data_IF_015722857959
#
_entry.id   IF_015722857959
#
_cell.length_a   1.000
_cell.length_b   1.000
_cell.length_c   1.000
_cell.angle_alpha   90.00
_cell.angle_beta   90.00
_cell.angle_gamma   90.00
#
_symmetry.space_group_name_H-M   'P 1'
#
loop_
_entity.id
_entity.type
_entity.pdbx_description
1 polymer ?
#
# COMPACT_ATOMS: atom_id res chain seq x y z
N UNK A 1 32.65 111.49 26.78
CA UNK A 1 32.81 111.60 24.97
C UNK A 1 32.59 110.13 24.61
N UNK A 2 32.37 109.35 23.88
CA UNK A 2 32.15 108.67 22.77
C UNK A 2 33.46 107.21 23.01
N UNK A 3 33.18 105.88 23.02
CA UNK A 3 32.23 105.22 22.45
C UNK A 3 32.31 103.63 22.55
N UNK A 4 31.00 102.79 22.35
CA UNK A 4 30.63 102.00 21.97
C UNK A 4 31.27 101.36 20.90
N UNK A 5 31.29 100.12 20.32
CA UNK A 5 30.33 99.43 19.55
C UNK A 5 30.54 97.71 19.89
N UNK A 6 28.66 97.71 19.82
CA UNK A 6 28.38 96.20 19.23
C UNK A 6 28.52 95.59 17.83
N UNK A 7 28.44 94.51 17.31
CA UNK A 7 27.49 93.83 17.75
C UNK A 7 27.18 91.99 17.71
N UNK A 8 26.55 91.49 17.84
CA UNK A 8 25.83 90.22 17.45
C UNK A 8 26.20 88.87 16.62
N UNK A 9 25.89 87.76 17.63
CA UNK A 9 26.10 86.57 17.67
C UNK A 9 24.93 85.67 17.70
N UNK A 10 23.59 85.73 17.46
CA UNK A 10 23.32 84.59 17.15
C UNK A 10 23.15 83.05 18.29
N UNK A 11 21.98 82.97 18.37
CA UNK A 11 20.70 82.01 17.87
C UNK A 11 21.62 81.05 17.68
N UNK A 12 21.30 79.49 18.37
CA UNK A 12 21.34 78.24 18.43
C UNK A 12 21.28 77.57 19.12
N UNK A 13 20.43 77.66 20.66
CA UNK A 13 20.47 76.28 21.72
C UNK A 13 19.13 76.02 22.06
N UNK A 14 18.27 76.09 21.62
CA UNK A 14 16.79 75.42 21.88
C UNK A 14 16.15 74.48 20.49
N UNK A 15 17.13 73.31 20.53
CA UNK A 15 16.35 72.40 19.53
C UNK A 15 17.27 70.97 19.81
N UNK A 16 17.27 70.45 21.13
CA UNK A 16 17.70 69.38 21.37
C UNK A 16 17.48 68.40 22.62
N UNK A 17 16.08 68.17 22.99
CA UNK A 17 15.24 67.75 23.64
C UNK A 17 14.07 66.75 23.01
N UNK A 18 14.08 66.08 22.08
CA UNK A 18 13.12 65.45 21.31
C UNK A 18 13.45 64.49 20.56
N UNK A 19 14.27 63.39 20.93
CA UNK A 19 14.79 62.40 20.22
C UNK A 19 15.49 61.43 21.26
N UNK A 20 14.77 60.37 21.09
CA UNK A 20 15.03 59.21 22.05
C UNK A 20 14.28 58.25 22.73
N UNK A 21 12.40 58.35 22.64
CA UNK A 21 11.59 56.97 22.16
C UNK A 21 11.31 56.65 20.94
N UNK A 22 12.92 55.58 20.87
CA UNK A 22 13.04 54.93 19.38
C UNK A 22 12.33 53.38 20.28
N UNK A 23 11.32 53.41 20.12
CA UNK A 23 10.31 52.16 20.41
C UNK A 23 11.11 51.47 18.91
N UNK A 24 11.86 50.33 19.13
CA UNK A 24 12.66 49.29 18.44
C UNK A 24 11.26 48.65 17.88
N UNK A 25 11.24 48.63 16.41
CA UNK A 25 10.06 47.81 15.91
C UNK A 25 10.34 46.24 16.57
N UNK A 26 9.96 45.86 17.30
CA UNK A 26 9.93 44.55 17.63
C UNK A 26 9.77 43.51 16.56
N UNK A 27 11.08 43.33 15.88
CA UNK A 27 11.50 42.58 14.65
C UNK A 27 10.68 41.15 14.89
N UNK A 28 9.51 41.33 14.84
CA UNK A 28 8.58 39.68 14.28
C UNK A 28 9.67 38.91 14.00
N UNK A 29 9.86 37.62 14.36
CA UNK A 29 11.14 37.12 14.42
C UNK A 29 10.45 36.28 13.75
N UNK A 30 10.31 36.22 12.72
CA UNK A 30 9.64 35.39 11.88
C UNK A 30 10.60 34.03 11.83
N UNK A 31 10.99 33.39 12.54
CA UNK A 31 11.86 32.27 13.18
C UNK A 31 11.24 30.99 13.01
N UNK A 32 11.15 30.15 12.04
CA UNK A 32 10.78 28.82 11.86
C UNK A 32 11.30 27.90 13.28
N UNK A 33 9.38 27.47 14.00
CA UNK A 33 9.84 26.95 15.17
C UNK A 33 11.29 26.22 15.16
N UNK A 34 11.98 25.93 16.57
CA UNK A 34 13.34 24.75 16.43
C UNK A 34 13.68 23.55 15.96
N UNK A 35 12.30 22.92 16.45
CA UNK A 35 12.02 21.34 15.76
C UNK A 35 12.05 21.46 14.26
N UNK A 36 11.51 22.60 13.49
CA UNK A 36 11.43 22.55 12.06
C UNK A 36 12.32 22.90 11.47
N UNK A 37 13.96 23.79 11.92
CA UNK A 37 14.75 24.73 11.54
C UNK A 37 16.09 23.72 11.61
N UNK A 38 15.71 22.62 12.59
CA UNK A 38 16.45 21.48 13.23
C UNK A 38 16.36 20.38 12.65
N UNK A 39 15.10 19.63 11.99
CA UNK A 39 14.56 18.66 11.62
C UNK A 39 14.85 17.88 13.00
N UNK A 40 14.26 17.83 13.97
CA UNK A 40 14.88 16.99 15.36
C UNK A 40 13.81 16.13 15.48
N UNK A 41 12.75 16.40 15.25
CA UNK A 41 11.95 15.15 15.33
C UNK A 41 12.23 13.55 14.90
N UNK A 42 12.02 12.57 15.57
CA UNK A 42 12.49 11.14 15.51
C UNK A 42 11.61 10.32 16.05
N UNK A 43 11.24 9.46 14.88
CA UNK A 43 10.64 8.40 15.18
C UNK A 43 11.05 6.97 14.80
N UNK A 44 11.12 6.02 15.48
CA UNK A 44 11.50 5.20 15.27
C UNK A 44 10.60 3.90 14.32
N UNK A 45 11.52 3.86 13.30
CA UNK A 45 10.88 3.01 12.32
C UNK A 45 9.62 4.29 11.13
N UNK A 46 10.12 5.21 11.07
CA UNK A 46 9.67 6.39 10.36
C UNK A 46 10.47 7.26 9.45
N UNK A 47 10.01 7.50 8.26
CA UNK A 47 10.70 8.54 7.63
C UNK A 47 9.76 10.05 7.36
N UNK A 48 10.22 10.97 7.66
CA UNK A 48 9.75 12.35 8.46
C UNK A 48 10.16 13.46 6.86
N UNK A 49 8.87 13.87 6.67
CA UNK A 49 8.70 15.10 5.56
C UNK A 49 8.01 16.52 6.31
N UNK A 50 9.19 17.21 6.15
CA UNK A 50 9.23 18.63 7.17
C UNK A 50 8.24 20.01 6.01
N UNK A 51 7.34 20.71 5.90
CA UNK A 51 6.92 21.22 5.44
C UNK A 51 6.37 22.54 6.09
N UNK A 52 6.53 24.41 4.86
CA UNK A 52 5.75 25.11 5.37
C UNK A 52 5.05 25.58 4.87
N UNK A 53 3.88 26.89 4.96
CA UNK A 53 3.08 26.98 3.66
C UNK A 53 2.42 28.10 4.43
N UNK A 54 1.60 29.41 3.43
CA UNK A 54 1.20 30.14 3.95
C UNK A 54 -0.30 29.41 4.58
N UNK A 55 -0.65 28.45 4.45
CA UNK A 55 -2.13 27.51 4.95
C UNK A 55 -1.85 26.15 5.37
N UNK A 56 -1.92 26.20 6.11
CA UNK A 56 -2.12 24.39 6.50
C UNK A 56 -1.80 23.54 5.69
N UNK A 57 -2.91 23.65 4.62
CA UNK A 57 -2.96 23.24 3.36
C UNK A 57 -1.78 22.66 2.89
N UNK A 58 -1.21 24.08 2.64
CA UNK A 58 0.27 24.13 1.48
C UNK A 58 1.47 23.45 2.35
N UNK A 59 1.83 23.88 4.08
CA UNK A 59 2.55 23.02 4.86
C UNK A 59 2.01 21.45 4.69
N UNK A 60 1.06 21.32 4.65
CA UNK A 60 1.13 20.03 4.27
C UNK A 60 1.39 18.76 3.21
N UNK A 61 1.37 19.75 2.14
CA UNK A 61 1.64 19.33 0.92
C UNK A 61 3.09 20.08 0.45
N UNK A 62 3.71 20.93 1.01
CA UNK A 62 4.83 20.84 1.30
C UNK A 62 5.77 19.63 1.86
N UNK A 63 5.59 19.16 3.50
CA UNK A 63 5.91 18.18 3.73
C UNK A 63 5.52 16.66 3.09
N UNK A 64 4.44 16.71 2.41
CA UNK A 64 4.29 15.23 1.87
C UNK A 64 5.63 15.38 0.22
N UNK A 65 5.71 16.29 -0.12
CA UNK A 65 6.81 16.54 -1.32
C UNK A 65 8.41 16.22 -0.74
N UNK A 66 8.63 16.57 0.56
CA UNK A 66 10.11 16.43 1.06
C UNK A 66 9.79 14.82 1.57
N UNK A 67 9.16 14.39 2.12
CA UNK A 67 8.57 12.71 2.20
C UNK A 67 8.90 12.18 1.02
N UNK A 68 8.27 12.44 -0.19
CA UNK A 68 8.47 11.68 -2.01
C UNK A 68 9.58 11.99 -1.76
N UNK A 69 10.80 13.05 -1.73
CA UNK A 69 11.93 13.32 -2.14
C UNK A 69 13.03 12.16 -0.99
N UNK A 70 13.24 12.38 0.09
CA UNK A 70 13.53 11.84 0.59
C UNK A 70 13.44 9.80 0.66
N UNK A 71 12.37 9.79 0.22
CA UNK A 71 11.81 8.28 -0.27
C UNK A 71 12.51 8.12 -1.19
N UNK A 72 12.44 8.73 -2.57
CA UNK A 72 13.19 8.69 -3.37
C UNK A 72 14.78 8.40 -3.50
N UNK A 73 15.29 9.47 -2.98
CA UNK A 73 17.37 9.28 -2.70
C UNK A 73 17.14 8.05 -1.74
N UNK A 74 16.29 7.24 -1.06
CA UNK A 74 16.71 6.28 -0.10
C UNK A 74 16.54 5.05 -0.79
N UNK A 75 15.59 4.83 -1.75
CA UNK A 75 15.59 4.47 -2.72
C UNK A 75 16.11 4.02 -3.87
N UNK A 76 16.83 5.32 -4.39
CA UNK A 76 17.56 5.05 -5.35
C UNK A 76 19.10 4.40 -4.64
N UNK A 77 20.04 5.44 -3.88
CA UNK A 77 20.90 4.86 -2.78
C UNK A 77 20.80 2.80 -2.22
N UNK A 78 19.69 2.57 -2.05
CA UNK A 78 19.23 0.74 -1.92
C UNK A 78 20.14 0.52 -3.26
N UNK A 79 19.52 0.63 -4.01
CA UNK A 79 19.53 -0.02 -5.63
C UNK A 79 21.14 0.39 -5.90
N UNK A 80 21.72 1.24 -5.59
CA UNK A 80 23.12 1.80 -6.04
C UNK A 80 23.93 0.64 -5.48
N UNK A 81 23.63 -0.36 -4.47
CA UNK A 81 24.68 -1.13 -3.66
C UNK A 81 24.34 -2.51 -4.69
N UNK A 82 23.65 -2.85 -5.11
CA UNK A 82 23.33 -4.39 -6.28
C UNK A 82 23.99 -4.13 -7.85
N UNK A 83 25.44 -3.48 -7.68
CA UNK A 83 25.56 -3.97 -9.22
C UNK A 83 26.87 -4.87 -9.73
N UNK A 84 25.90 -6.22 -10.20
CA UNK A 84 26.87 -6.99 -10.74
C UNK A 84 27.00 -6.62 -12.16
N UNK A 85 28.51 -6.35 -12.67
CA UNK A 85 28.73 -5.84 -13.57
C UNK A 85 28.81 -7.28 -15.36
N UNK A 86 27.42 -7.34 -15.39
CA UNK A 86 27.36 -8.55 -16.21
C UNK A 86 27.36 -7.80 -18.11
N UNK A 87 28.85 -7.84 -18.85
CA UNK A 87 29.08 -7.84 -20.06
C UNK A 87 28.98 -6.17 -20.42
N UNK A 88 29.17 -5.04 -19.65
CA UNK A 88 29.58 -3.78 -20.10
C UNK A 88 28.18 -2.97 -20.73
N UNK A 89 26.70 -3.23 -20.45
CA UNK A 89 25.39 -2.73 -20.75
C UNK A 89 25.16 -2.86 -19.21
N UNK A 90 25.06 -1.40 -19.03
CA UNK A 90 24.28 -0.88 -17.62
C UNK A 90 22.62 -0.62 -18.04
N UNK A 91 21.96 -1.85 -18.20
CA UNK A 91 20.34 -1.61 -18.25
C UNK A 91 19.67 -0.88 -16.42
N UNK A 92 19.17 -0.06 -17.07
CA UNK A 92 18.81 0.89 -15.68
C UNK A 92 17.75 0.42 -15.27
N UNK A 93 17.28 -0.39 -14.39
CA UNK A 93 16.09 -0.81 -13.36
C UNK A 93 15.71 0.45 -12.64
N UNK A 94 16.25 1.30 -12.53
CA UNK A 94 15.54 2.40 -11.33
C UNK A 94 14.07 2.93 -11.42
N UNK A 95 13.55 3.09 -12.44
CA UNK A 95 12.75 3.94 -12.87
C UNK A 95 11.17 3.44 -12.03
N UNK A 96 11.11 2.66 -12.08
CA UNK A 96 9.59 1.88 -11.95
C UNK A 96 9.42 2.39 -10.27
N UNK A 97 10.63 1.61 -9.33
CA UNK A 97 9.85 1.94 -7.88
C UNK A 97 10.13 3.09 -7.65
N UNK A 98 10.44 4.64 -8.46
CA UNK A 98 10.18 5.61 -7.82
C UNK A 98 9.27 6.05 -8.54
N UNK A 99 8.19 5.65 -9.66
CA UNK A 99 6.80 5.73 -9.81
C UNK A 99 5.83 5.19 -8.95
N UNK A 100 5.97 4.18 -8.28
CA UNK A 100 5.16 3.62 -7.73
C UNK A 100 5.10 4.17 -6.28
N UNK A 101 6.28 4.37 -6.00
CA UNK A 101 6.68 5.27 -4.89
C UNK A 101 6.21 6.68 -4.43
N UNK A 102 6.43 7.21 -5.95
CA UNK A 102 5.67 8.99 -6.01
C UNK A 102 4.43 8.82 -6.35
N UNK A 103 3.05 8.03 -6.80
CA UNK A 103 2.38 7.83 -6.55
C UNK A 103 1.60 6.90 -5.62
N UNK A 104 1.73 6.15 -4.75
CA UNK A 104 2.10 5.76 -3.25
C UNK A 104 1.40 6.78 -2.32
N UNK A 105 0.19 7.10 -2.47
CA UNK A 105 -0.93 7.87 -1.96
C UNK A 105 -0.53 7.37 -0.32
N UNK A 106 0.47 8.54 -0.09
CA UNK A 106 0.45 8.24 1.71
C UNK A 106 -0.47 7.91 2.57
N UNK A 107 -1.27 6.84 2.40
CA UNK A 107 -2.79 7.17 2.82
C UNK A 107 -2.77 6.89 4.43
N UNK A 108 -1.53 6.60 4.71
CA UNK A 108 -1.53 6.68 6.66
C UNK A 108 -0.29 7.29 6.84
N UNK A 109 -0.44 8.46 6.53
CA UNK A 109 0.51 10.00 7.31
C UNK A 109 0.15 10.41 8.72
N UNK A 110 1.24 10.18 9.56
CA UNK A 110 0.76 10.77 10.91
C UNK A 110 0.74 12.21 10.90
N UNK A 111 0.51 13.11 11.29
CA UNK A 111 1.43 14.52 11.89
C UNK A 111 1.91 14.72 13.07
N UNK A 112 3.05 14.72 12.99
CA UNK A 112 3.64 14.56 14.52
C UNK A 112 3.97 15.97 15.24
N UNK A 113 3.78 17.01 14.05
CA UNK A 113 3.75 18.34 15.00
C UNK A 113 3.34 19.07 13.64
N UNK A 114 2.38 20.21 14.08
CA UNK A 114 1.68 21.48 13.38
C UNK A 114 1.99 22.43 14.16
N UNK A 115 2.56 23.82 13.73
CA UNK A 115 2.47 24.97 14.70
C UNK A 115 2.53 26.29 13.71
N UNK A 116 1.89 27.22 14.11
CA UNK A 116 1.73 28.35 13.53
C UNK A 116 2.37 29.72 13.77
N UNK A 117 3.21 30.14 12.83
CA UNK A 117 4.15 31.37 13.38
C UNK A 117 3.71 32.70 11.90
N UNK A 118 3.26 33.48 12.79
CA UNK A 118 2.61 34.23 11.44
C UNK A 118 3.72 34.86 10.45
N UNK A 119 3.53 34.83 9.13
CA UNK A 119 2.32 34.21 8.32
C UNK A 119 2.15 32.71 7.86
N UNK A 120 3.52 31.83 8.81
CA UNK A 120 3.53 30.66 7.79
C UNK A 120 2.92 29.34 9.00
N UNK A 121 2.30 28.32 8.19
CA UNK A 121 2.39 27.56 8.89
C UNK A 121 3.46 26.31 8.82
N UNK A 122 3.93 25.82 10.12
CA UNK A 122 4.84 25.10 9.93
C UNK A 122 4.03 23.00 10.05
N UNK A 123 4.73 22.04 8.92
CA UNK A 123 3.95 20.90 9.55
C UNK A 123 5.30 19.35 9.47
N UNK A 124 5.53 18.44 9.97
CA UNK A 124 5.57 17.42 9.91
C UNK A 124 5.07 16.37 10.22
N UNK A 125 5.24 15.46 8.50
CA UNK A 125 4.39 14.40 8.55
C UNK A 125 5.24 13.47 8.82
N UNK A 126 4.79 12.44 9.54
CA UNK A 126 5.65 11.06 9.46
C UNK A 126 4.81 9.77 8.48
N UNK A 127 5.43 9.02 8.29
CA UNK A 127 5.26 7.66 7.29
C UNK A 127 6.06 6.59 8.09
N UNK A 128 5.30 5.67 8.77
CA UNK A 128 5.78 4.56 9.29
C UNK A 128 6.43 3.34 7.74
N UNK A 129 7.51 3.30 8.20
CA UNK A 129 8.43 2.59 6.80
C UNK A 129 8.84 0.94 7.57
N UNK A 130 7.91 0.76 8.93
CA UNK A 130 8.19 -1.02 8.93
C UNK A 130 7.74 -1.34 8.23
N UNK A 131 8.01 -2.59 8.24
CA UNK A 131 6.81 -3.92 7.22
C UNK A 131 6.34 -4.07 8.43
N UNK A 132 5.02 -4.53 7.14
CA UNK A 132 3.59 -5.04 7.90
C UNK A 132 3.39 -5.97 8.43
N UNK A 133 4.35 -7.06 8.91
CA UNK A 133 4.01 -7.72 10.32
C UNK A 133 4.40 -6.88 11.68
N UNK A 134 5.61 -6.31 11.02
CA UNK A 134 5.49 -5.22 13.05
C UNK A 134 4.49 -4.13 13.02
N UNK A 135 3.63 -3.66 12.13
CA UNK A 135 2.59 -2.48 12.01
C UNK A 135 1.13 -3.40 12.48
N UNK A 136 1.18 -4.43 12.14
CA UNK A 136 -0.06 -5.24 11.94
C UNK A 136 0.24 -5.95 14.10
N UNK A 137 1.24 -6.11 14.18
CA UNK A 137 1.53 -7.15 15.68
C UNK A 137 0.51 -6.22 16.86
N UNK A 138 1.22 -4.65 17.05
CA UNK A 138 0.27 -4.29 17.97
C UNK A 138 -1.23 -4.12 18.51
N UNK A 139 -1.89 -4.24 16.67
CA UNK A 139 -3.02 -4.28 16.63
C UNK A 139 -3.88 -5.34 17.33
N UNK A 140 -3.16 -6.59 17.16
CA UNK A 140 -3.47 -7.55 17.12
C UNK A 140 -3.17 -8.30 18.59
N UNK A 141 -2.54 -7.78 19.69
CA UNK A 141 -2.17 -7.87 20.94
C UNK A 141 -3.64 -7.15 21.70
N UNK A 142 -3.67 -5.45 21.09
CA UNK A 142 -4.85 -4.65 21.56
C UNK A 142 -5.92 -5.51 21.22
N UNK A 143 -6.27 -6.14 19.74
CA UNK A 143 -7.46 -6.81 19.87
C UNK A 143 -8.30 -8.19 20.39
N UNK A 144 -7.03 -9.30 21.06
CA UNK A 144 -7.07 -10.43 21.63
C UNK A 144 -8.25 -10.24 22.54
N UNK A 145 -9.06 -9.84 22.81
CA UNK A 145 -10.49 -9.48 23.82
C UNK A 145 -11.11 -9.20 22.54
N UNK A 146 -11.19 -8.55 21.35
CA UNK A 146 -12.05 -8.16 20.73
C UNK A 146 -12.86 -9.47 20.00
N UNK A 147 -14.09 -9.57 19.89
CA UNK A 147 -15.06 -10.68 19.04
C UNK A 147 -15.37 -9.79 17.74
N UNK A 148 -15.46 -10.10 16.16
CA UNK A 148 -15.35 -9.87 15.04
C UNK A 148 -16.47 -11.12 14.81
N UNK A 149 -17.79 -10.30 13.83
CA UNK A 149 -18.21 -11.67 13.12
C UNK A 149 -17.81 -12.80 11.94
N UNK A 150 -17.69 -14.12 12.66
CA UNK A 150 -17.17 -15.35 11.82
C UNK A 150 -16.87 -15.52 10.18
N UNK A 151 -17.84 -14.58 9.70
CA UNK A 151 -18.73 -14.11 8.20
C UNK A 151 -17.43 -13.17 7.33
N UNK A 152 -17.04 -12.61 8.22
CA UNK A 152 -15.78 -11.40 7.44
C UNK A 152 -14.50 -11.40 8.15
N UNK A 153 -14.01 -12.54 8.62
CA UNK A 153 -12.39 -13.18 9.25
C UNK A 153 -12.25 -13.53 8.26
N UNK A 154 -10.86 -13.29 7.79
CA UNK A 154 -10.58 -12.83 6.62
C UNK A 154 -8.90 -14.85 7.15
N UNK A 155 -9.16 -14.87 8.09
CA UNK A 155 -8.17 -15.60 8.81
C UNK A 155 -8.10 -16.97 8.31
N UNK A 156 -9.01 -17.46 7.41
CA UNK A 156 -9.05 -18.69 6.99
C UNK A 156 -7.67 -18.42 5.86
N UNK A 157 -7.69 -17.64 4.88
CA UNK A 157 -7.04 -16.98 4.04
C UNK A 157 -5.49 -16.57 4.14
N UNK A 158 -5.81 -16.10 5.86
CA UNK A 158 -4.57 -15.29 6.03
C UNK A 158 -3.46 -17.08 7.10
N UNK A 159 -4.51 -18.04 7.44
CA UNK A 159 -3.94 -18.61 8.28
C UNK A 159 -2.54 -19.58 7.56
N UNK A 160 -2.60 -19.59 6.19
CA UNK A 160 -1.76 -20.11 5.65
C UNK A 160 -0.76 -19.30 4.19
N UNK A 161 -0.74 -18.10 4.77
CA UNK A 161 -0.33 -16.84 3.66
C UNK A 161 1.20 -16.60 4.47
N UNK A 162 2.06 -15.71 3.35
CA UNK A 162 3.31 -15.69 4.10
C UNK A 162 3.52 -14.39 5.17
N UNK A 163 2.41 -13.63 5.18
CA UNK A 163 2.39 -12.41 6.41
C UNK A 163 2.22 -13.05 7.59
N UNK A 164 1.23 -14.63 7.73
CA UNK A 164 1.60 -15.24 9.18
C UNK A 164 2.12 -16.02 9.72
N UNK A 165 3.64 -16.23 8.39
CA UNK A 165 4.45 -16.99 8.76
C UNK A 165 5.46 -15.94 8.95
N UNK A 166 5.59 -14.90 8.78
CA UNK A 166 6.42 -14.13 9.47
C UNK A 166 5.78 -13.59 10.38
N UNK A 167 4.82 -13.32 11.13
CA UNK A 167 4.16 -13.18 12.61
C UNK A 167 4.69 -14.42 13.18
N UNK A 168 4.47 -15.83 13.01
CA UNK A 168 4.81 -16.48 13.63
C UNK A 168 6.37 -17.17 14.20
N UNK A 169 7.14 -16.70 12.80
CA UNK A 169 9.06 -16.09 13.01
C UNK A 169 8.88 -15.48 14.38
N UNK A 170 8.52 -14.31 14.21
CA UNK A 170 8.95 -12.94 15.35
C UNK A 170 8.26 -13.13 16.08
N UNK A 171 7.09 -13.48 16.57
CA UNK A 171 6.27 -14.04 17.68
C UNK A 171 5.94 -14.96 18.49
N UNK A 172 6.68 -16.35 17.56
CA UNK A 172 6.59 -17.67 18.47
C UNK A 172 5.07 -18.37 17.56
N UNK A 173 4.98 -20.01 17.79
CA UNK A 173 4.08 -20.75 17.34
C UNK A 173 3.08 -20.84 17.92
N UNK A 174 3.12 -20.51 19.13
CA UNK A 174 2.40 -21.07 20.17
C UNK A 174 1.59 -19.63 21.52
N UNK A 175 2.15 -18.74 21.15
CA UNK A 175 1.43 -17.01 21.34
C UNK A 175 1.48 -16.29 21.00
N UNK A 176 0.82 -16.99 19.09
CA UNK A 176 0.43 -16.16 18.30
C UNK A 176 -0.42 -16.94 17.91
N UNK A 177 -1.65 -17.05 18.56
CA UNK A 177 -2.81 -17.31 18.11
C UNK A 177 -3.63 -16.00 17.71
N UNK A 178 -3.69 -15.65 16.62
CA UNK A 178 -4.96 -14.09 16.39
C UNK A 178 -6.26 -14.89 16.81
N UNK A 179 -6.57 -14.80 18.06
CA UNK A 179 -7.51 -14.59 19.08
C UNK A 179 -8.84 -14.02 18.48
N UNK A 180 -7.84 -12.59 17.89
CA UNK A 180 -8.58 -11.20 17.51
C UNK A 180 -9.00 -11.34 15.69
N UNK A 181 -9.90 -11.59 15.39
CA UNK A 181 -10.25 -11.51 13.89
C UNK A 181 -10.20 -10.45 13.02
N UNK A 182 -9.03 -10.62 12.15
CA UNK A 182 -9.06 -9.64 11.14
C UNK A 182 -9.80 -9.67 10.25
N UNK A 183 -10.36 -8.20 9.41
CA UNK A 183 -11.03 -8.19 8.69
C UNK A 183 -10.22 -6.97 7.51
N UNK A 184 -10.69 -7.29 6.26
CA UNK A 184 -9.58 -6.68 4.82
C UNK A 184 -10.83 -5.62 4.51
N UNK A 185 -10.23 -4.58 4.44
CA UNK A 185 -11.37 -3.49 3.11
C UNK A 185 -10.25 -2.89 2.35
N UNK A 186 -11.32 -2.44 1.18
CA UNK A 186 -10.22 -1.52 0.29
C UNK A 186 -11.30 0.17 0.34
N UNK A 187 -10.55 0.88 0.35
CA UNK A 187 -11.30 2.25 0.67
C UNK A 187 -10.86 2.51 -0.46
N UNK A 188 -10.64 2.50 -2.26
CA UNK A 188 -10.44 3.23 -2.83
C UNK A 188 -8.75 3.60 -2.87
N UNK A 189 -8.15 3.64 -2.11
CA UNK A 189 -6.76 4.13 -1.84
C UNK A 189 -6.28 3.14 -1.60
N UNK A 190 -6.01 1.98 -0.60
CA UNK A 190 -5.77 0.79 -0.92
C UNK A 190 -6.55 -0.33 0.32
N UNK A 191 -5.78 -1.15 0.23
CA UNK A 191 -6.02 -2.36 1.72
C UNK A 191 -5.98 -1.90 2.83
N UNK A 192 -6.87 -2.00 3.33
CA UNK A 192 -6.28 -1.85 4.90
C UNK A 192 -6.87 -3.05 5.96
N UNK A 193 -6.41 -3.43 6.76
CA UNK A 193 -6.32 -4.53 7.83
C UNK A 193 -6.70 -4.12 8.77
N UNK A 194 -8.36 -4.57 9.33
CA UNK A 194 -8.67 -4.09 10.51
C UNK A 194 -8.39 -5.39 11.78
N UNK A 195 -8.54 -5.07 13.11
CA UNK A 195 -8.35 -5.61 14.11
C UNK A 195 -9.13 -4.73 15.31
N UNK A 196 -10.24 -5.32 15.44
CA UNK A 196 -11.56 -4.37 16.33
C UNK A 196 -11.73 -3.40 15.64
N UNK A 197 -11.49 -1.92 16.50
CA UNK A 197 -11.76 -0.41 16.21
C UNK A 197 -10.35 -0.17 15.46
N UNK A 198 -9.25 -0.58 15.30
CA UNK A 198 -7.94 -0.30 14.63
C UNK A 198 -7.66 -0.49 13.68
N UNK A 199 -6.87 -0.20 12.37
CA UNK A 199 -6.50 -0.94 11.41
C UNK A 199 -5.26 -0.60 11.04
N UNK A 200 -4.38 -0.96 10.23
CA UNK A 200 -2.88 -0.82 9.37
C UNK A 200 -2.91 -0.71 7.77
N UNK A 201 -2.72 0.07 7.10
CA UNK A 201 -2.85 0.05 5.65
C UNK A 201 -1.80 -0.93 5.23
N UNK A 202 -2.55 -1.73 4.19
CA UNK A 202 -1.72 -2.36 3.47
C UNK A 202 -1.00 -1.69 2.33
N UNK A 203 0.79 -1.61 2.43
CA UNK A 203 1.16 -1.42 1.09
C UNK A 203 0.91 -1.96 -0.03
N UNK A 204 1.07 -1.52 -1.23
CA UNK A 204 0.88 -2.20 -3.04
C UNK A 204 1.86 -3.44 -2.39
N UNK A 205 2.62 -3.49 -2.65
CA UNK A 205 3.91 -4.44 -2.59
C UNK A 205 3.82 -5.91 -1.73
N UNK A 206 2.60 -4.99 -0.29
CA UNK A 206 2.57 -6.19 0.55
C UNK A 206 1.42 -6.95 0.68
N UNK A 207 0.55 -6.36 -0.36
CA UNK A 207 -0.73 -7.25 -0.53
C UNK A 207 -0.50 -8.59 -0.75
N UNK A 208 0.88 -8.66 -1.79
CA UNK A 208 0.96 -10.16 -2.15
C UNK A 208 1.47 -10.93 -1.34
N UNK A 209 1.49 -10.71 0.48
CA UNK A 209 1.82 -11.43 1.73
C UNK A 209 0.13 -11.75 2.13
N UNK A 210 -0.62 -11.46 1.52
CA UNK A 210 -1.86 -11.81 1.73
C UNK A 210 -2.57 -12.40 1.34
N UNK A 211 -2.25 -12.79 0.22
CA UNK A 211 -2.97 -13.94 -0.99
C UNK A 211 -2.08 -15.82 -0.75
N UNK A 212 -3.32 -16.06 -0.21
CA UNK A 212 -3.37 -17.57 -0.04
C UNK A 212 -2.01 -17.85 -0.45
N UNK A 213 -1.13 -19.45 -0.25
CA UNK A 213 -0.57 -20.05 -0.74
C UNK A 213 -1.50 -21.20 -1.53
N UNK A 214 -0.57 -22.07 -2.59
CA UNK A 214 -1.48 -22.70 -3.19
C UNK A 214 -1.54 -24.06 -2.08
N UNK A 215 -2.79 -24.25 -2.23
CA UNK A 215 -3.59 -25.48 -0.90
C UNK A 215 -4.56 -25.97 -2.26
N UNK A 216 -4.24 -27.04 -2.62
CA UNK A 216 -5.53 -28.38 -3.35
C UNK A 216 -6.60 -28.96 -2.21
N UNK A 217 -7.93 -28.97 -2.74
CA UNK A 217 -8.74 -29.67 -2.60
C UNK A 217 -9.05 -30.74 -3.25
N UNK A 218 -8.85 -32.10 -2.27
CA UNK A 218 -9.08 -33.37 -2.93
C UNK A 218 -10.73 -33.02 -3.74
N UNK A 219 -11.34 -32.86 -3.87
CA UNK A 219 -12.90 -32.70 -4.11
C UNK A 219 -12.68 -31.59 -5.10
N UNK A 220 -11.31 -30.69 -5.47
CA UNK A 220 -11.25 -29.81 -6.66
C UNK A 220 -10.22 -29.87 -7.37
N UNK A 221 -9.83 -30.49 -8.14
CA UNK A 221 -8.41 -30.54 -8.92
C UNK A 221 -8.53 -29.38 -9.84
N UNK A 222 -7.27 -28.60 -9.55
CA UNK A 222 -6.59 -27.39 -10.17
C UNK A 222 -5.35 -26.87 -10.65
N UNK A 223 -5.36 -26.98 -12.30
CA UNK A 223 -4.09 -27.02 -12.86
C UNK A 223 -3.19 -26.14 -13.72
N UNK A 224 -2.91 -25.60 -13.73
CA UNK A 224 -2.39 -25.14 -15.39
C UNK A 224 -1.64 -25.86 -16.33
N UNK A 225 -2.39 -25.21 -17.44
CA UNK A 225 -1.49 -25.92 -18.60
C UNK A 225 -0.94 -24.51 -19.41
N UNK A 226 0.33 -24.87 -19.94
CA UNK A 226 1.31 -25.60 -19.75
C UNK A 226 1.96 -25.90 -18.43
N UNK A 227 2.33 -26.50 -17.88
CA UNK A 227 2.94 -26.90 -15.96
C UNK A 227 4.28 -26.05 -16.26
N UNK A 228 4.33 -24.74 -15.77
CA UNK A 228 5.84 -24.58 -15.51
C UNK A 228 5.69 -23.84 -14.22
N UNK A 229 6.96 -23.62 -13.63
CA UNK A 229 7.47 -23.13 -12.47
C UNK A 229 7.67 -21.51 -12.51
N UNK A 230 8.14 -21.27 -13.37
CA UNK A 230 7.81 -19.66 -13.98
C UNK A 230 7.56 -19.47 -15.12
N UNK A 231 6.38 -19.05 -15.28
CA UNK A 231 5.66 -18.38 -16.85
C UNK A 231 6.49 -16.91 -16.46
N UNK A 232 6.80 -17.13 -18.10
CA UNK A 232 7.81 -15.96 -18.93
C UNK A 232 6.25 -14.81 -19.05
N UNK A 233 5.97 -13.08 -19.32
CA UNK A 233 5.41 -12.42 -19.82
C UNK A 233 4.46 -13.29 -21.26
N UNK A 234 3.64 -12.56 -21.27
CA UNK A 234 2.70 -12.62 -22.77
C UNK A 234 2.35 -14.68 -23.12
N UNK A 235 2.91 -15.27 -22.37
CA UNK A 235 2.69 -16.97 -21.88
C UNK A 235 1.24 -17.65 -21.85
N UNK A 236 0.49 -17.92 -22.95
CA UNK A 236 -0.58 -18.34 -22.93
C UNK A 236 -0.95 -19.78 -22.16
N UNK A 237 -1.38 -19.37 -21.40
CA UNK A 237 -2.13 -20.93 -20.43
C UNK A 237 -3.93 -21.22 -20.32
N UNK A 238 -3.90 -22.41 -19.72
CA UNK A 238 -5.55 -22.43 -19.31
C UNK A 238 -4.98 -22.84 -18.29
N UNK A 239 -6.92 -22.48 -17.47
CA UNK A 239 -6.73 -23.09 -16.17
C UNK A 239 -7.79 -24.62 -16.59
N UNK A 240 -7.29 -25.81 -16.05
CA UNK A 240 -7.87 -26.73 -15.96
C UNK A 240 -8.56 -27.03 -14.88
N UNK A 241 -9.77 -27.54 -14.32
CA UNK A 241 -10.67 -28.18 -13.36
C UNK A 241 -11.29 -29.05 -13.19
N UNK A 242 -10.85 -29.96 -12.16
CA UNK A 242 -11.43 -31.47 -12.34
C UNK A 242 -12.26 -31.83 -10.99
N UNK A 243 -13.41 -31.24 -10.79
CA UNK A 243 -14.37 -31.65 -9.96
C UNK A 243 -14.80 -32.94 -9.72
N UNK A 244 -14.35 -33.14 -8.35
CA UNK A 244 -14.75 -35.02 -7.55
C UNK A 244 -16.57 -34.63 -7.33
N UNK A 245 -16.82 -33.80 -7.31
CA UNK A 245 -18.12 -33.75 -6.92
C UNK A 245 -19.17 -32.81 -8.05
N UNK A 246 -20.41 -32.79 -7.42
CA UNK A 246 -21.19 -31.99 -8.28
C UNK A 246 -21.62 -30.55 -7.71
N UNK A 247 -21.94 -29.90 -8.38
CA UNK A 247 -21.95 -28.45 -7.99
C UNK A 247 -22.04 -27.27 -8.96
N UNK A 248 -21.97 -25.95 -8.32
CA UNK A 248 -21.84 -24.79 -8.81
C UNK A 248 -20.66 -24.25 -8.47
N UNK A 249 -19.48 -24.80 -9.78
CA UNK A 249 -18.09 -24.45 -10.22
C UNK A 249 -17.88 -22.82 -10.52
N UNK A 250 -16.82 -22.18 -9.90
CA UNK A 250 -16.32 -20.69 -9.95
C UNK A 250 -15.11 -20.61 -10.18
N UNK A 251 -14.64 -19.40 -11.08
CA UNK A 251 -12.95 -19.28 -10.68
C UNK A 251 -12.98 -17.83 -10.54
N UNK A 252 -11.68 -17.33 -9.89
CA UNK A 252 -11.72 -15.55 -9.71
C UNK A 252 -9.99 -16.59 -9.83
N UNK A 253 -9.47 -15.34 -10.00
CA UNK A 253 -8.26 -14.50 -10.21
C UNK A 253 -7.84 -13.63 -9.44
N UNK A 254 -6.93 -13.67 -8.58
CA UNK A 254 -5.89 -13.04 -7.78
C UNK A 254 -4.99 -12.17 -7.98
N UNK A 255 -4.87 -10.80 -8.85
CA UNK A 255 -3.66 -10.32 -8.97
C UNK A 255 -2.37 -10.27 -7.46
N UNK A 256 -1.53 -9.75 -7.79
CA UNK A 256 -0.93 -9.72 -6.74
C UNK A 256 -0.42 -8.25 -6.26
N UNK A 257 -1.51 -7.23 -7.05
CA UNK A 257 -2.06 -5.99 -6.53
C UNK A 257 -2.99 -5.65 -5.24
N UNK A 258 -3.69 -7.16 -5.21
CA UNK A 258 -5.49 -7.70 -4.70
C UNK A 258 -6.39 -7.73 -5.46
N UNK A 259 -6.00 -6.82 -6.93
CA UNK A 259 -7.43 -6.88 -7.75
C UNK A 259 -7.55 -8.09 -7.89
N UNK A 260 -9.12 -8.15 -8.44
CA UNK A 260 -10.21 -10.00 -8.46
C UNK A 260 -10.24 -9.95 -9.65
N UNK A 261 -10.41 -10.76 -10.44
CA UNK A 261 -11.36 -11.06 -11.54
C UNK A 261 -11.76 -11.91 -11.38
N UNK A 262 -13.59 -11.95 -11.47
CA UNK A 262 -13.99 -13.48 -12.11
C UNK A 262 -14.00 -13.94 -13.60
N UNK A 263 -13.67 -15.19 -13.75
CA UNK A 263 -13.42 -15.90 -15.26
C UNK A 263 -14.46 -17.13 -15.32
N UNK A 264 -15.25 -17.48 -14.28
CA UNK A 264 -15.80 -18.28 -14.25
C UNK A 264 -17.29 -18.05 -13.00
N UNK A 265 -18.42 -18.28 -13.64
CA UNK A 265 -19.61 -18.02 -12.63
C UNK A 265 -20.33 -18.86 -12.27
N UNK A 266 -20.54 -19.72 -11.39
CA UNK A 266 -21.74 -20.19 -11.34
C UNK A 266 -21.94 -21.85 -11.99
N UNK A 267 -21.16 -22.13 -12.50
CA UNK A 267 -20.88 -23.44 -14.06
C UNK A 267 -21.24 -24.33 -13.07
N UNK A 268 -22.56 -24.55 -13.48
CA UNK A 268 -22.95 -26.10 -12.68
C UNK A 268 -22.21 -27.23 -13.62
N UNK A 269 -21.80 -28.57 -12.40
CA UNK A 269 -20.94 -29.94 -13.17
C UNK A 269 -21.63 -30.86 -11.93
N UNK A 270 -21.19 -31.82 -12.80
CA UNK A 270 -21.56 -33.04 -12.61
C UNK A 270 -20.55 -33.45 -12.08
N UNK A 271 -20.24 -34.82 -11.30
CA UNK A 271 -19.48 -35.64 -11.22
C UNK A 271 -18.98 -36.75 -12.34
N UNK A 272 -19.62 -36.46 -13.21
CA UNK A 272 -19.20 -36.81 -14.41
C UNK A 272 -18.38 -36.10 -15.76
N UNK A 273 -18.55 -35.13 -15.60
CA UNK A 273 -17.93 -34.15 -15.89
C UNK A 273 -15.96 -34.12 -15.53
N UNK A 274 -15.54 -35.11 -16.80
CA UNK A 274 -13.83 -35.67 -16.09
C UNK A 274 -13.10 -34.10 -16.12
N UNK A 275 -13.56 -33.34 -16.77
CA UNK A 275 -12.78 -32.11 -16.64
C UNK A 275 -12.83 -30.59 -17.23
N UNK A 276 -12.85 -29.62 -16.88
CA UNK A 276 -13.66 -28.30 -17.30
C UNK A 276 -11.77 -27.36 -17.66
N UNK A 277 -11.58 -27.28 -19.38
CA UNK A 277 -11.11 -25.88 -19.53
C UNK A 277 -11.44 -24.76 -19.64
N UNK A 278 -10.44 -23.77 -18.99
CA UNK A 278 -10.73 -22.22 -19.37
C UNK A 278 -9.71 -21.05 -19.61
N UNK A 279 -9.78 -20.82 -20.47
CA UNK A 279 -11.30 -20.51 -21.28
C UNK A 279 -11.36 -21.78 -22.19
N UNK A 280 -12.54 -21.47 -23.01
CA UNK A 280 -12.95 -22.37 -23.82
C UNK A 280 -11.83 -22.79 -25.09
N UNK A 281 -11.27 -23.65 -24.87
CA UNK A 281 -10.09 -23.80 -26.20
C UNK A 281 -10.57 -23.76 -27.54
N UNK A 282 -11.52 -23.88 -27.88
CA UNK A 282 -12.61 -23.93 -29.22
C UNK A 282 -12.71 -22.51 -29.14
N UNK A 283 -12.73 -21.61 -28.65
CA UNK A 283 -13.15 -20.18 -28.40
C UNK A 283 -11.98 -19.15 -28.29
N UNK A 284 -10.92 -19.57 -27.72
CA UNK A 284 -9.63 -18.77 -27.20
C UNK A 284 -8.67 -19.29 -27.37
N UNK A 285 -7.56 -19.48 -27.47
CA UNK A 285 -6.04 -19.80 -26.94
C UNK A 285 -5.47 -20.04 -26.06
N UNK A 286 -6.05 -19.17 -24.92
CA UNK A 286 -5.59 -19.20 -23.78
C UNK A 286 -5.64 -17.80 -22.65
N UNK A 287 -5.63 -18.02 -21.63
CA UNK A 287 -5.20 -16.86 -20.45
C UNK A 287 -3.63 -16.43 -21.37
N UNK A 288 -3.56 -15.14 -21.04
CA UNK A 288 -2.24 -14.90 -21.37
C UNK A 288 -1.58 -14.36 -19.77
N UNK A 289 -0.61 -14.46 -19.15
CA UNK A 289 0.46 -14.09 -18.28
C UNK A 289 0.77 -11.99 -18.62
N UNK A 290 0.48 -11.39 -17.35
CA UNK A 290 0.59 -10.08 -17.67
C UNK A 290 1.49 -9.83 -16.50
N UNK A 291 2.67 -8.78 -16.90
CA UNK A 291 3.52 -8.48 -16.09
C UNK A 291 3.68 -7.05 -15.63
N UNK A 292 3.12 -6.32 -14.85
CA UNK A 292 3.27 -4.64 -14.63
C UNK A 292 3.82 -4.00 -14.97
N UNK A 293 4.01 -2.87 -15.75
CA UNK A 293 4.81 -2.57 -16.38
C UNK A 293 6.04 -2.02 -14.93
N UNK A 294 6.99 -1.71 -15.06
CA UNK A 294 8.41 -2.21 -14.47
C UNK A 294 8.64 -3.16 -13.16
N UNK A 295 7.74 -4.16 -12.86
CA UNK A 295 7.95 -5.22 -12.27
C UNK A 295 9.25 -6.02 -13.19
N UNK A 296 9.63 -6.53 -12.46
CA UNK A 296 10.64 -7.85 -12.82
C UNK A 296 9.69 -9.29 -12.18
N UNK A 297 8.78 -9.75 -11.23
CA UNK A 297 8.09 -10.59 -10.73
C UNK A 297 6.84 -9.93 -10.69
N UNK A 298 5.34 -10.96 -10.90
CA UNK A 298 4.18 -10.76 -10.26
C UNK A 298 3.83 -11.83 -9.62
N UNK A 299 2.82 -12.29 -9.23
CA UNK A 299 2.00 -13.49 -8.92
C UNK A 299 0.77 -13.08 -9.09
N UNK A 300 -0.03 -14.45 -9.47
CA UNK A 300 -1.21 -14.27 -9.72
C UNK A 300 -1.62 -15.87 -9.35
N UNK A 301 -2.97 -15.42 -8.07
CA UNK A 301 -3.47 -16.84 -7.19
C UNK A 301 -4.83 -17.04 -8.29
N UNK A 302 -4.52 -18.33 -8.81
CA UNK A 302 -6.22 -18.97 -9.45
C UNK A 302 -6.92 -19.21 -8.38
N UNK A 303 -8.34 -19.13 -7.65
CA UNK A 303 -8.81 -19.81 -6.42
C UNK A 303 -9.91 -19.93 -7.41
N UNK A 304 -10.49 -21.38 -7.49
CA UNK A 304 -11.38 -22.50 -7.62
C UNK A 304 -12.42 -22.82 -6.60
N UNK A 305 -13.36 -22.61 -6.94
CA UNK A 305 -14.19 -22.94 -5.52
C UNK A 305 -15.80 -23.82 -6.73
N UNK A 306 -15.77 -24.66 -5.39
CA UNK A 306 -17.12 -25.60 -5.71
C UNK A 306 -18.76 -25.58 -4.97
N UNK A 307 -19.67 -25.13 -4.69
CA UNK A 307 -20.48 -25.26 -3.91
C UNK A 307 -21.80 -26.07 -4.19
N UNK A 308 -22.41 -26.40 -3.42
CA UNK A 308 -23.73 -26.84 -3.18
C UNK A 308 -24.79 -25.89 -4.25
N UNK A 309 -24.80 -24.88 -3.93
CA UNK A 309 -25.54 -23.79 -4.32
C UNK A 309 -24.76 -22.50 -4.96
N UNK A 310 -25.27 -21.84 -5.84
CA UNK A 310 -24.74 -20.63 -6.48
C UNK A 310 -24.23 -19.61 -5.48
N UNK A 311 -23.20 -18.59 -5.56
CA UNK A 311 -22.90 -17.35 -4.91
C UNK A 311 -23.39 -16.51 -5.97
N UNK A 312 -23.73 -15.21 -4.62
CA UNK A 312 -23.60 -14.19 -5.62
C UNK A 312 -22.33 -13.95 -5.86
N UNK A 313 -22.02 -13.43 -7.14
CA UNK A 313 -20.92 -13.10 -7.71
C UNK A 313 -20.97 -11.85 -8.54
N UNK A 314 -21.96 -11.28 -8.07
CA UNK A 314 -22.07 -10.00 -9.23
C UNK A 314 -21.29 -8.91 -8.68
N UNK A 315 -20.48 -8.40 -7.46
CA UNK A 315 -19.58 -7.40 -7.26
C UNK A 315 -18.21 -7.80 -8.03
N UNK A 316 -17.59 -9.17 -8.59
CA UNK A 316 -17.02 -9.05 -9.07
C UNK A 316 -16.72 -8.49 -10.73
N UNK A 317 -15.64 -7.77 -11.36
CA UNK A 317 -15.32 -7.59 -12.55
C UNK A 317 -15.34 -8.98 -13.22
N UNK A 318 -16.34 -9.04 -14.53
CA UNK A 318 -14.91 -10.03 -15.44
C UNK A 318 -13.96 -9.88 -16.19
N UNK A 319 -13.13 -10.26 -16.50
CA UNK A 319 -12.36 -10.47 -17.22
C UNK A 319 -12.33 -9.86 -18.82
N UNK A 320 -11.53 -8.56 -18.98
CA UNK A 320 -11.79 -7.80 -20.15
C UNK A 320 -11.29 -8.91 -21.45
N UNK A 321 -11.72 -8.88 -22.58
CA UNK A 321 -10.87 -9.47 -23.64
C UNK A 321 -9.83 -8.62 -24.24
N UNK A 322 -9.66 -7.03 -24.10
CA UNK A 322 -8.99 -5.98 -24.46
C UNK A 322 -7.90 -6.15 -23.43
N UNK A 323 -6.53 -5.92 -24.17
CA UNK A 323 -4.82 -6.01 -23.67
C UNK A 323 -4.47 -5.07 -22.55
N UNK A 324 -4.22 -4.83 -21.89
CA UNK A 324 -4.39 -3.90 -20.76
C UNK A 324 -4.93 -3.13 -20.09
N UNK A 325 -6.30 -3.62 -20.11
CA UNK A 325 -7.06 -2.96 -19.17
C UNK A 325 -7.17 -3.82 -17.61
N UNK A 326 -7.17 -2.62 -16.85
CA UNK A 326 -7.01 -2.95 -15.51
C UNK A 326 -8.13 -3.94 -15.15
N UNK A 327 -8.02 -4.42 -13.90
CA UNK A 327 -9.11 -5.20 -12.46
C UNK A 327 -9.75 -3.91 -12.31
N UNK A 328 -11.24 -3.76 -12.30
CA UNK A 328 -11.63 -1.99 -11.27
C UNK A 328 -12.10 -3.64 -9.79
N UNK A 329 -12.31 -4.77 -9.70
CA UNK A 329 -13.26 -4.93 -8.42
C UNK A 329 -11.86 -5.48 -7.41
N UNK A 330 -11.67 -4.95 -6.37
CA UNK A 330 -10.55 -5.31 -5.09
C UNK A 330 -11.44 -5.73 -4.30
N UNK A 331 -11.57 -7.08 -4.13
CA UNK A 331 -12.31 -7.78 -3.14
C UNK A 331 -11.79 -8.64 -2.05
N UNK A 332 -10.28 -8.50 -2.43
CA UNK A 332 -9.73 -9.78 -1.43
C UNK A 332 -10.27 -10.40 0.03
N UNK A 333 -11.32 -9.18 0.50
CA UNK A 333 -11.74 -9.63 1.86
C UNK A 333 -13.08 -10.10 2.16
N UNK A 334 -13.50 -9.41 0.56
CA UNK A 334 -14.44 -10.38 0.71
C UNK A 334 -14.83 -11.70 0.21
N UNK A 335 -13.35 -12.39 -0.21
CA UNK A 335 -13.74 -13.88 -0.93
C UNK A 335 -13.90 -15.05 0.81
N UNK A 336 -13.53 -14.51 2.04
CA UNK A 336 -13.84 -15.88 3.08
C UNK A 336 -15.09 -15.80 3.16
N UNK A 337 -16.35 -15.30 2.51
CA UNK A 337 -18.04 -15.06 3.33
C UNK A 337 -17.99 -16.14 1.73
N UNK A 338 -17.21 -15.82 0.66
CA UNK A 338 -17.58 -16.74 -0.47
C UNK A 338 -17.27 -18.33 -0.72
N UNK A 339 -16.10 -18.70 0.32
CA UNK A 339 -15.82 -19.61 0.41
C UNK A 339 -16.30 -20.50 1.64
N UNK A 340 -17.11 -19.96 2.95
CA UNK A 340 -17.82 -20.51 3.81
C UNK A 340 -18.44 -21.63 3.11
N UNK A 341 -18.57 -23.25 3.66
CA UNK A 341 -19.54 -24.19 3.20
C UNK A 341 -19.34 -24.88 1.63
N UNK A 342 -18.19 -24.58 1.36
CA UNK A 342 -17.74 -24.57 -0.24
C UNK A 342 -16.00 -25.49 -0.38
N UNK A 343 -15.61 -26.31 -1.12
CA UNK A 343 -14.84 -26.83 -1.48
C UNK A 343 -13.61 -25.68 -2.79
N UNK A 344 -12.55 -25.60 -2.11
CA UNK A 344 -11.79 -24.65 -3.10
C UNK A 344 -10.62 -25.27 -2.92
N UNK A 345 -9.83 -24.72 -4.50
CA UNK A 345 -8.34 -24.84 -4.72
C UNK A 345 -7.50 -23.44 -4.63
N UNK A 346 -6.55 -23.31 -4.55
CA UNK A 346 -6.00 -22.56 -4.98
C UNK A 346 -4.83 -22.78 -5.24
N UNK A 347 -4.07 -21.85 -6.44
CA UNK A 347 -2.89 -22.29 -6.67
C UNK A 347 -2.48 -21.24 -7.55
N UNK A 348 -1.32 -21.02 -6.85
CA UNK A 348 -0.32 -19.67 -7.35
C UNK A 348 0.83 -19.75 -8.14
N UNK A 349 0.70 -18.54 -9.27
CA UNK A 349 1.77 -18.67 -10.60
C UNK A 349 2.66 -17.76 -10.35
N UNK A 350 3.91 -17.76 -10.25
CA UNK A 350 5.12 -16.89 -10.81
C UNK A 350 5.29 -16.25 -12.16
N UNK A 351 4.99 -15.11 -12.37
CA UNK A 351 5.44 -14.87 -13.53
C UNK A 351 6.74 -13.73 -13.49
N UNK A 352 7.52 -14.11 -14.02
CA UNK A 352 8.76 -13.17 -13.97
C UNK A 352 9.58 -13.08 -15.18
N UNK A 353 10.63 -12.27 -15.99
CA UNK A 353 11.53 -12.31 -16.93
C UNK A 353 12.43 -12.75 -16.62
#
# INVERSE_FOLDING_TARGET
>A
MRGYPRPIIALLLLAALISGCQTLPEAVRDTAPLWYSRQQLVQAGAWIGYGEGATLAEAKQAARADLSRTLQSQVTSQITIERQQHQGEVVVTARSAVEELSRAQFSELQTLRSEAINPRFYVALAYDNRPLWQRLAPLLTAAANAAAPPEQSVQELFSASPLQQQLQRHYGYGSYRPNAPLTLSHDGNGYRLHAADQHVGVRQREVALLLPPTQLSPQLGLRLEPQLTNYPPEQLFQVVLQPAISGYLSLIQIFGSGATVLNLANQPVTTAALSLRYPDPKRYEGLMTELPAGQSETRVVHLALICHQPRDLSRFSALSSEVGQQPQSFLLGELPALLQGCHWSALSQRIGR
#
